data_IF_564197783693
#
_entry.id   IF_564197783693
#
_cell.length_a   1.000
_cell.length_b   1.000
_cell.length_c   1.000
_cell.angle_alpha   90.00
_cell.angle_beta   90.00
_cell.angle_gamma   90.00
#
_symmetry.space_group_name_H-M   'P 1'
#
loop_
_entity.id
_entity.type
_entity.pdbx_description
1 polymer ?
#
# COMPACT_ATOMS: atom_id res chain seq x y z
N UNK A 1 -14.91 14.01 -19.03
CA UNK A 1 -13.32 13.16 -18.54
C UNK A 1 -13.12 13.69 -17.16
N UNK A 2 -12.81 14.94 -17.05
CA UNK A 2 -12.50 14.76 -15.63
C UNK A 2 -13.74 13.81 -14.46
N UNK A 3 -14.37 13.89 -14.35
CA UNK A 3 -15.22 12.85 -13.09
C UNK A 3 -14.57 11.45 -13.54
N UNK A 4 -14.38 11.07 -14.67
CA UNK A 4 -14.21 9.47 -14.93
C UNK A 4 -12.56 9.41 -14.34
N UNK A 5 -11.45 10.14 -14.22
CA UNK A 5 -10.33 10.01 -14.41
C UNK A 5 -10.74 9.71 -12.24
N UNK A 6 -11.18 10.84 -11.96
CA UNK A 6 -11.33 11.16 -10.33
C UNK A 6 -11.82 9.99 -9.86
N UNK A 7 -13.00 8.67 -10.28
CA UNK A 7 -13.59 8.26 -9.80
C UNK A 7 -12.91 6.46 -10.19
N UNK A 8 -11.97 6.37 -11.19
CA UNK A 8 -10.38 5.38 -10.96
C UNK A 8 -9.62 5.38 -10.46
N UNK A 9 -9.34 6.95 -9.98
CA UNK A 9 -8.14 6.96 -8.85
C UNK A 9 -8.30 6.52 -7.62
N UNK A 10 -10.09 6.83 -7.52
CA UNK A 10 -10.22 7.03 -6.28
C UNK A 10 -10.37 5.18 -6.24
N UNK A 11 -11.22 4.28 -6.69
CA UNK A 11 -10.88 2.92 -6.79
C UNK A 11 -9.31 2.74 -6.61
N UNK A 12 -8.49 3.13 -7.27
CA UNK A 12 -7.11 2.32 -7.38
C UNK A 12 -6.69 2.68 -6.09
N UNK A 13 -6.95 3.91 -5.71
CA UNK A 13 -6.44 4.15 -3.81
C UNK A 13 -6.86 3.17 -2.96
N UNK A 14 -8.50 2.76 -3.23
CA UNK A 14 -9.19 2.01 -2.11
C UNK A 14 -8.47 0.80 -2.41
N UNK A 15 -8.39 0.05 -3.83
CA UNK A 15 -7.64 -1.38 -3.99
C UNK A 15 -6.46 -1.33 -3.10
N UNK A 16 -5.30 -0.01 -3.39
CA UNK A 16 -3.91 0.06 -3.10
C UNK A 16 -3.80 -0.24 -1.35
N UNK A 17 -4.61 0.61 -0.83
CA UNK A 17 -5.63 0.63 0.67
C UNK A 17 -5.44 -0.89 1.18
N UNK A 18 -6.65 -0.94 0.26
CA UNK A 18 -6.83 -2.00 0.83
C UNK A 18 -5.80 -3.23 1.22
N UNK A 19 -4.99 -3.39 -0.34
CA UNK A 19 -3.26 -4.62 -0.36
C UNK A 19 -2.07 -4.16 0.76
N UNK A 20 -2.37 -2.81 0.94
CA UNK A 20 -0.93 -2.43 2.05
C UNK A 20 -1.56 -2.67 3.40
N UNK A 21 -2.95 -2.50 3.74
CA UNK A 21 -3.40 -2.50 5.01
C UNK A 21 -3.58 -4.40 5.21
N UNK A 22 -3.54 -5.25 4.37
CA UNK A 22 -3.83 -6.43 4.50
C UNK A 22 -1.95 -7.30 4.89
N UNK A 23 -1.24 -6.72 4.10
CA UNK A 23 0.69 -6.60 3.86
C UNK A 23 0.76 -6.68 5.59
N UNK A 24 0.16 -5.39 5.64
CA UNK A 24 0.79 -4.82 7.27
C UNK A 24 0.23 -5.72 8.37
N UNK A 25 -1.15 -5.89 8.24
CA UNK A 25 -1.80 -6.96 8.93
C UNK A 25 -0.65 -8.27 9.31
N UNK A 26 -0.79 -8.73 7.86
CA UNK A 26 -0.19 -10.02 8.26
C UNK A 26 1.37 -10.27 8.69
N UNK A 27 2.23 -8.99 8.06
CA UNK A 27 3.73 -8.72 9.14
C UNK A 27 3.20 -8.74 10.45
N UNK A 28 2.36 -7.80 10.91
CA UNK A 28 2.54 -7.91 12.57
C UNK A 28 1.79 -9.04 12.80
N UNK A 29 0.75 -10.06 12.32
CA UNK A 29 0.60 -11.34 13.40
C UNK A 29 1.89 -12.24 13.18
N UNK A 30 2.79 -11.82 11.87
CA UNK A 30 3.92 -12.99 11.88
C UNK A 30 4.92 -12.58 12.99
N UNK A 31 5.17 -11.27 12.90
CA UNK A 31 6.48 -10.14 13.82
C UNK A 31 5.30 -10.32 15.75
N UNK A 32 3.87 -10.48 15.96
CA UNK A 32 3.07 -11.11 17.02
C UNK A 32 3.98 -11.65 17.72
N UNK A 33 3.94 -12.86 17.03
CA UNK A 33 4.86 -14.17 17.66
C UNK A 33 6.05 -13.80 18.07
N UNK A 34 7.01 -13.20 17.52
CA UNK A 34 8.41 -12.85 17.63
C UNK A 34 8.37 -12.07 19.00
N UNK A 35 7.60 -10.66 18.30
CA UNK A 35 7.35 -9.57 19.55
C UNK A 35 6.66 -10.19 20.67
N UNK A 36 6.46 -11.56 21.21
CA UNK A 36 5.69 -12.13 22.48
C UNK A 36 7.63 -12.79 23.57
N UNK A 37 8.44 -13.37 22.32
CA UNK A 37 9.62 -13.69 22.33
C UNK A 37 10.33 -12.19 22.89
N UNK A 38 10.55 -11.30 22.29
CA UNK A 38 11.39 -9.62 22.15
C UNK A 38 10.46 -9.25 23.62
N UNK A 39 9.73 -9.22 23.88
CA UNK A 39 8.97 -8.57 25.09
C UNK A 39 9.82 -9.03 26.18
N UNK A 40 9.81 -10.56 26.38
CA UNK A 40 10.76 -11.26 27.36
C UNK A 40 12.24 -10.75 27.25
N UNK A 41 12.70 -10.42 26.04
CA UNK A 41 13.89 -9.05 26.00
C UNK A 41 14.01 -7.89 26.56
N UNK A 42 12.82 -7.36 26.16
CA UNK A 42 12.49 -6.19 27.17
C UNK A 42 12.56 -4.93 26.00
N UNK A 43 12.40 -5.29 24.71
CA UNK A 43 12.03 -4.63 23.63
C UNK A 43 10.62 -3.83 23.53
N UNK A 44 10.66 -2.70 23.09
CA UNK A 44 8.92 -1.94 23.23
C UNK A 44 8.55 -1.62 21.96
N UNK A 45 7.20 -2.27 22.07
CA UNK A 45 6.28 -2.05 20.87
C UNK A 45 6.33 -1.71 19.93
N UNK A 46 6.92 0.17 20.44
CA UNK A 46 6.91 1.15 19.45
C UNK A 46 7.95 1.25 18.29
N UNK A 47 9.52 0.22 18.70
CA UNK A 47 10.38 -0.36 18.10
C UNK A 47 9.98 -0.99 16.64
N UNK A 48 9.19 -2.19 17.57
CA UNK A 48 9.05 -3.01 16.35
C UNK A 48 8.05 -2.56 15.52
N UNK A 49 7.03 -1.36 15.59
CA UNK A 49 5.94 -0.84 14.83
C UNK A 49 7.26 -0.04 13.86
N UNK A 50 7.86 0.98 14.51
CA UNK A 50 9.19 1.45 13.11
C UNK A 50 9.79 0.32 12.50
N UNK A 51 10.20 -0.64 12.91
CA UNK A 51 10.50 -1.59 11.99
C UNK A 51 9.99 -2.31 10.61
N UNK A 52 8.58 -2.23 11.22
CA UNK A 52 7.89 -2.69 10.31
C UNK A 52 7.40 -1.80 9.24
N UNK A 53 7.10 -0.69 9.73
CA UNK A 53 6.82 0.18 8.59
C UNK A 53 8.09 0.74 7.95
N UNK A 54 9.25 0.60 8.07
CA UNK A 54 9.94 0.14 7.12
C UNK A 54 10.55 -0.98 6.03
N UNK A 55 9.81 -1.82 6.89
CA UNK A 55 10.13 -2.78 5.92
C UNK A 55 8.34 -3.13 4.37
N UNK A 56 7.32 -2.24 5.18
CA UNK A 56 6.34 -1.78 4.22
C UNK A 56 6.59 -1.02 3.38
N UNK A 57 7.55 0.32 3.69
CA UNK A 57 7.96 1.55 2.92
C UNK A 57 9.49 0.82 1.91
N UNK A 58 10.10 0.14 2.05
CA UNK A 58 10.93 -0.38 1.20
C UNK A 58 10.25 -1.36 0.17
N UNK A 59 9.33 -2.48 0.34
CA UNK A 59 8.46 -3.20 -0.37
C UNK A 59 7.39 -2.46 -1.55
N UNK A 60 6.95 -1.20 -0.79
CA UNK A 60 6.35 -0.45 -1.92
C UNK A 60 7.26 0.54 -2.91
N UNK A 61 8.34 1.09 -2.48
CA UNK A 61 9.06 1.87 -3.04
C UNK A 61 9.59 0.75 -4.14
N UNK A 62 10.65 -0.63 -3.70
CA UNK A 62 10.48 -1.66 -4.71
C UNK A 62 9.43 -2.08 -5.76
N UNK A 63 8.22 -1.71 -5.07
CA UNK A 63 6.97 -2.31 -6.12
C UNK A 63 6.97 -1.48 -7.32
N UNK A 64 7.28 -0.06 -6.97
CA UNK A 64 7.09 1.28 -7.57
C UNK A 64 7.82 0.99 -9.00
N UNK A 65 9.06 1.11 -9.62
CA UNK A 65 9.96 0.32 -10.74
C UNK A 65 9.40 -0.83 -11.47
N UNK A 66 8.97 -1.74 -10.76
CA UNK A 66 8.09 -2.92 -11.23
C UNK A 66 6.81 -2.80 -12.03
N UNK A 67 5.95 -1.98 -10.83
CA UNK A 67 4.54 -2.21 -10.77
C UNK A 67 4.60 -1.07 -12.08
N UNK A 68 4.83 0.14 -12.54
CA UNK A 68 5.22 0.68 -13.78
C UNK A 68 5.45 0.14 -14.76
N UNK A 69 6.12 -0.65 -15.44
CA UNK A 69 6.21 -1.39 -16.71
C UNK A 69 6.00 -2.00 -16.69
N UNK A 70 4.87 -3.20 -15.61
CA UNK A 70 3.55 -4.03 -15.73
C UNK A 70 2.51 -3.71 -16.03
N UNK A 71 1.92 -2.34 -15.43
CA UNK A 71 0.76 -1.38 -15.76
C UNK A 71 0.75 -1.09 -17.23
N UNK A 72 1.70 -0.81 -18.00
CA UNK A 72 2.36 -0.25 -19.30
C UNK A 72 1.93 -1.50 -20.29
N UNK A 73 2.55 -2.67 -19.54
CA UNK A 73 2.19 -4.12 -20.18
C UNK A 73 1.45 -4.50 -20.34
N UNK A 74 0.61 -4.27 -19.04
CA UNK A 74 -0.83 -4.64 -19.43
C UNK A 74 -1.89 -3.53 -20.47
N UNK A 75 -1.49 -2.46 -20.12
CA UNK A 75 -2.48 -1.39 -20.69
C UNK A 75 -1.87 -1.57 -22.09
N UNK A 76 -1.20 -1.95 -22.96
CA UNK A 76 -0.92 -2.42 -23.82
C UNK A 76 -1.67 -3.77 -24.63
N UNK A 77 -1.48 -4.85 -23.35
CA UNK A 77 -2.44 -5.77 -23.92
C UNK A 77 -3.67 -5.74 -23.71
N UNK A 78 -4.60 -4.95 -23.39
CA UNK A 78 -5.23 -4.57 -22.89
C UNK A 78 -6.18 -3.90 -24.29
N UNK A 79 -5.33 -2.88 -24.68
CA UNK A 79 -5.65 -2.15 -26.08
C UNK A 79 -5.56 -2.92 -27.47
N UNK A 80 -4.57 -4.05 -27.37
CA UNK A 80 -4.87 -5.35 -28.33
C UNK A 80 -5.95 -6.12 -28.24
N UNK A 81 -6.19 -6.51 -27.23
CA UNK A 81 -7.34 -7.26 -26.85
C UNK A 81 -8.59 -6.78 -27.27
N UNK A 82 -9.05 -5.07 -27.19
CA UNK A 82 -9.72 -3.98 -27.48
C UNK A 82 -10.08 -3.68 -28.93
N UNK A 83 -9.10 -4.27 -29.64
CA UNK A 83 -9.07 -3.59 -30.98
C UNK A 83 -10.18 -4.11 -31.86
N UNK A 84 -11.48 -3.81 -31.95
CA UNK A 84 -12.65 -4.90 -32.94
C UNK A 84 -12.49 -3.80 -33.56
N UNK A 85 -12.72 -3.69 -35.32
CA UNK A 85 -13.25 -3.73 -36.39
C UNK A 85 -13.33 -2.41 -36.74
N UNK A 86 -13.83 -1.48 -35.98
CA UNK A 86 -14.89 -0.30 -36.07
C UNK A 86 -14.26 1.09 -34.95
N UNK A 87 -13.80 0.88 -33.66
CA UNK A 87 -12.55 1.74 -32.99
C UNK A 87 -11.60 1.37 -32.18
N UNK A 88 -10.48 2.07 -32.95
CA UNK A 88 -8.88 2.28 -32.37
C UNK A 88 -8.80 2.91 -31.57
N UNK A 89 -9.23 2.49 -30.15
CA UNK A 89 -8.81 3.27 -28.72
C UNK A 89 -7.46 3.75 -28.60
N UNK A 90 -6.96 4.83 -29.42
CA UNK A 90 -5.03 5.62 -28.89
C UNK A 90 -5.06 5.33 -27.48
N UNK A 91 -4.10 4.48 -27.23
CA UNK A 91 -3.00 3.85 -26.51
C UNK A 91 -2.51 5.64 -25.72
N UNK A 92 -2.60 6.32 -25.04
CA UNK A 92 -2.23 7.69 -24.85
C UNK A 92 -1.50 8.05 -23.50
N UNK A 93 -0.68 7.23 -23.52
CA UNK A 93 0.36 7.09 -22.16
C UNK A 93 1.70 8.04 -22.10
N UNK A 94 1.05 9.14 -21.51
CA UNK A 94 2.44 9.98 -21.19
C UNK A 94 2.95 10.12 -20.12
N UNK A 95 4.54 10.62 -19.43
CA UNK A 95 4.72 11.08 -18.96
C UNK A 95 3.90 11.14 -17.76
N UNK A 96 3.50 12.50 -17.75
CA UNK A 96 2.11 12.89 -17.08
C UNK A 96 1.40 11.64 -15.98
N UNK A 97 1.11 11.20 -16.92
CA UNK A 97 -0.12 9.56 -16.45
C UNK A 97 0.79 8.73 -15.77
N UNK A 98 2.29 8.26 -16.02
CA UNK A 98 3.35 7.63 -15.14
C UNK A 98 3.34 8.34 -13.77
N UNK A 99 3.80 10.21 -13.57
CA UNK A 99 4.29 10.72 -12.66
C UNK A 99 2.32 10.69 -11.97
N UNK A 100 1.84 10.95 -12.29
CA UNK A 100 0.37 10.81 -11.47
C UNK A 100 -0.50 9.31 -10.85
N UNK A 101 0.37 8.26 -11.58
CA UNK A 101 -0.13 7.32 -10.78
C UNK A 101 1.37 6.34 -9.93
N UNK A 102 2.52 7.33 -9.71
CA UNK A 102 3.14 6.99 -9.03
C UNK A 102 2.90 8.22 -7.64
N UNK A 103 2.32 9.59 -7.81
CA UNK A 103 1.45 10.21 -6.35
C UNK A 103 0.58 9.52 -5.90
N UNK A 104 -0.21 9.06 -7.06
CA UNK A 104 -1.51 8.01 -6.25
C UNK A 104 -1.21 7.47 -5.53
N UNK A 105 -0.01 6.22 -5.61
CA UNK A 105 -0.03 5.02 -4.90
C UNK A 105 0.83 5.68 -3.73
N UNK A 106 1.70 6.42 -3.88
CA UNK A 106 3.01 7.28 -2.62
C UNK A 106 1.74 7.33 -1.41
N UNK A 107 0.68 8.66 -2.08
CA UNK A 107 -0.11 9.08 -1.13
C UNK A 107 -1.19 7.66 -0.51
N UNK A 108 -1.52 6.70 -1.25
CA UNK A 108 -2.22 5.58 -1.14
C UNK A 108 -1.75 4.96 0.41
N UNK A 109 -0.16 4.72 -0.13
CA UNK A 109 0.59 3.75 0.99
C UNK A 109 1.27 4.87 1.97
N UNK A 110 1.25 6.10 2.16
CA UNK A 110 1.83 7.02 3.10
C UNK A 110 0.02 6.79 4.05
N UNK A 111 -0.98 7.20 3.57
CA UNK A 111 -2.03 7.08 4.72
C UNK A 111 -2.13 5.51 4.64
N UNK A 112 -1.80 4.40 4.42
CA UNK A 112 -2.40 3.16 4.89
C UNK A 112 -0.95 3.22 5.97
N UNK A 113 0.52 3.78 5.88
CA UNK A 113 1.13 3.61 6.79
C UNK A 113 0.49 4.12 8.33
N UNK A 114 0.52 5.21 8.07
CA UNK A 114 -0.08 6.02 8.60
C UNK A 114 -1.19 5.30 10.03
N UNK A 115 -2.18 4.86 9.09
CA UNK A 115 -3.23 3.96 9.78
C UNK A 115 -2.79 2.94 10.81
N UNK A 116 -2.13 2.13 9.74
CA UNK A 116 -1.48 1.06 10.41
C UNK A 116 -0.63 1.75 12.10
N UNK A 117 0.71 2.67 11.61
CA UNK A 117 0.91 3.17 12.39
C UNK A 117 -0.03 3.65 13.78
N UNK A 118 -1.12 4.35 13.48
CA UNK A 118 -2.18 4.54 14.76
C UNK A 118 -2.68 3.12 15.18
N UNK A 119 -2.93 2.15 14.18
CA UNK A 119 -3.63 0.99 15.47
C UNK A 119 -2.76 0.29 16.10
N UNK A 120 -1.20 0.02 15.96
CA UNK A 120 -0.24 -0.15 16.74
C UNK A 120 -0.10 0.25 17.78
N UNK A 121 0.13 2.15 17.97
CA UNK A 121 0.10 2.66 18.82
C UNK A 121 -1.03 2.60 20.02
N UNK A 122 -2.10 2.47 19.19
CA UNK A 122 -3.67 2.25 20.38
C UNK A 122 -3.48 0.91 21.15
N UNK A 123 -3.13 -0.35 20.36
CA UNK A 123 -2.97 -1.86 20.74
C UNK A 123 -1.90 -1.62 22.43
N UNK A 124 -0.81 -0.60 21.58
CA UNK A 124 0.18 -0.70 23.10
C UNK A 124 -0.54 0.09 24.31
N UNK A 125 -1.19 1.48 24.45
CA UNK A 125 -1.86 1.72 25.26
C UNK A 125 -3.27 1.09 25.80
N UNK A 126 -3.75 0.31 25.29
CA UNK A 126 -4.78 -0.95 25.75
C UNK A 126 -3.81 -1.97 26.58
N UNK A 127 -3.28 -2.32 26.34
CA UNK A 127 -2.21 -3.20 26.81
C UNK A 127 -1.62 -2.59 28.28
N UNK A 128 -1.06 -1.42 27.96
CA UNK A 128 -0.82 -0.70 29.38
C UNK A 128 -1.64 -0.57 30.43
N UNK A 129 -3.02 -0.05 29.95
CA UNK A 129 -3.99 0.47 30.83
C UNK A 129 -4.43 -1.17 31.76
N UNK A 130 -4.10 -2.34 30.96
CA UNK A 130 -4.59 -3.81 31.69
C UNK A 130 -3.77 -4.45 32.21
N UNK A 131 -2.81 -3.78 32.95
CA UNK A 131 -1.07 -4.54 33.57
C UNK A 131 -1.32 -3.70 35.00
N UNK A 132 -2.22 -2.54 35.36
CA UNK A 132 -2.40 -1.78 36.25
C UNK A 132 -3.73 -2.12 36.79
N UNK A 133 -4.51 -2.53 36.57
CA UNK A 133 -6.32 -3.04 37.01
C UNK A 133 -5.86 -4.41 37.22
#
# INVERSE_FOLDING_TARGET
LRPMRITNALFASVIAFGVIYNCALITLAERSRDLATLRILGFTQGEVSRVLLAELAIITLAALPIGLPLGYILSYFTTLALDTETHRIPLVITRATFAYSAVVILVAATVSALIVRRLIDKLDLIAVLKVKA
#
